data_IF_777074286742
#
_entry.id   IF_777074286742
#
_cell.length_a   1.000
_cell.length_b   1.000
_cell.length_c   1.000
_cell.angle_alpha   90.00
_cell.angle_beta   90.00
_cell.angle_gamma   90.00
#
_symmetry.space_group_name_H-M   'P 1'
#
loop_
_entity.id
_entity.type
_entity.pdbx_description
1 polymer ?
#
# COMPACT_ATOMS: atom_id res chain seq x y z
N UNK A 1 1.48 18.95 18.29
CA UNK A 1 0.63 16.97 18.63
C UNK A 1 2.16 16.13 18.13
N UNK A 2 2.14 15.56 19.22
CA UNK A 2 3.69 14.06 18.99
C UNK A 2 2.87 13.05 18.16
N UNK A 3 3.26 12.46 17.21
CA UNK A 3 2.40 11.37 16.42
C UNK A 3 3.70 10.21 16.17
N UNK A 4 3.23 8.85 16.22
CA UNK A 4 3.73 7.91 15.99
C UNK A 4 3.53 6.96 14.62
N UNK A 5 4.27 6.65 14.23
CA UNK A 5 4.70 6.33 12.69
C UNK A 5 4.93 4.91 12.29
N UNK A 6 4.46 3.88 12.00
CA UNK A 6 5.28 2.56 11.38
C UNK A 6 5.25 2.91 9.69
N UNK A 7 6.05 2.18 9.30
CA UNK A 7 6.64 1.83 7.98
C UNK A 7 6.54 3.83 7.44
N UNK A 8 7.15 4.74 7.78
CA UNK A 8 7.79 5.71 7.70
C UNK A 8 9.11 5.48 6.55
N UNK A 9 9.55 4.24 6.38
CA UNK A 9 10.59 4.17 5.87
C UNK A 9 9.93 3.61 4.44
N UNK A 10 9.18 3.46 4.07
CA UNK A 10 8.58 2.93 3.53
C UNK A 10 7.85 3.87 2.34
N UNK A 11 6.82 3.44 1.08
CA UNK A 11 6.71 4.25 0.44
C UNK A 11 5.40 5.53 0.44
N UNK A 12 4.21 4.72 1.25
CA UNK A 12 3.18 5.89 1.56
C UNK A 12 3.50 6.16 3.07
N UNK A 13 4.22 5.69 3.95
CA UNK A 13 4.66 5.99 4.95
C UNK A 13 5.36 7.22 5.34
N UNK A 14 6.50 7.48 4.04
CA UNK A 14 7.47 8.38 4.37
C UNK A 14 6.75 9.69 3.50
N UNK A 15 5.65 9.47 2.39
CA UNK A 15 4.48 10.84 2.24
C UNK A 15 4.28 11.47 3.46
N UNK A 16 3.23 10.20 4.23
CA UNK A 16 2.86 10.59 5.56
C UNK A 16 3.18 11.16 6.77
N UNK A 17 4.58 10.90 6.76
CA UNK A 17 5.75 11.60 7.45
C UNK A 17 5.77 12.94 7.39
N UNK A 18 6.11 13.28 6.13
CA UNK A 18 6.24 14.49 5.38
C UNK A 18 4.85 15.61 5.35
N UNK A 19 3.93 15.03 5.05
CA UNK A 19 2.73 15.59 5.52
C UNK A 19 2.35 15.97 6.98
N UNK A 20 2.67 15.09 8.09
CA UNK A 20 2.30 15.48 9.18
C UNK A 20 3.19 16.47 9.67
N UNK A 21 4.53 16.56 9.04
CA UNK A 21 5.42 17.60 9.24
C UNK A 21 4.85 18.68 8.77
N UNK A 22 4.51 18.83 7.78
CA UNK A 22 4.16 20.46 7.10
C UNK A 22 2.67 20.84 7.84
N UNK A 23 1.80 19.94 8.29
CA UNK A 23 0.70 20.39 9.73
C UNK A 23 1.13 20.39 10.96
N UNK A 24 2.61 20.63 11.24
CA UNK A 24 3.45 21.03 12.14
C UNK A 24 3.14 20.10 13.35
N UNK A 25 3.19 18.65 13.20
CA UNK A 25 3.06 17.26 14.30
C UNK A 25 4.79 17.07 14.59
N UNK A 26 5.02 16.86 15.51
CA UNK A 26 5.98 16.36 15.78
C UNK A 26 6.40 14.88 15.66
N UNK A 27 7.00 14.07 14.11
CA UNK A 27 6.47 12.50 14.03
C UNK A 27 7.88 11.93 14.67
N UNK A 28 7.46 10.44 15.43
CA UNK A 28 8.31 9.47 15.45
C UNK A 28 8.01 8.51 14.83
N UNK A 29 9.03 8.16 14.12
CA UNK A 29 9.19 6.89 13.22
C UNK A 29 9.68 5.50 13.58
N UNK A 30 8.92 3.86 13.30
CA UNK A 30 9.70 3.14 13.79
C UNK A 30 10.33 2.29 12.70
N UNK A 31 11.57 2.28 13.10
CA UNK A 31 12.69 1.89 12.14
C UNK A 31 13.38 0.33 12.87
N UNK A 32 13.26 -0.53 11.72
CA UNK A 32 14.16 -1.98 12.70
C UNK A 32 15.43 -1.50 12.12
N UNK A 33 16.75 -2.50 13.00
CA UNK A 33 17.54 -2.34 12.52
C UNK A 33 17.98 -2.29 11.58
N UNK A 34 19.11 -1.79 10.63
CA UNK A 34 19.13 -1.88 9.26
C UNK A 34 18.19 -1.41 8.68
N UNK A 35 17.27 -0.82 8.51
CA UNK A 35 16.32 -0.51 7.65
C UNK A 35 16.89 0.40 6.84
N UNK A 36 16.60 1.02 5.68
CA UNK A 36 16.71 1.60 4.34
C UNK A 36 16.05 3.49 4.95
N UNK A 37 16.73 3.82 5.13
CA UNK A 37 16.30 5.17 5.41
C UNK A 37 16.06 6.60 4.62
N UNK A 38 16.71 6.20 3.36
CA UNK A 38 16.87 7.27 2.28
C UNK A 38 15.33 8.01 1.83
N UNK A 39 14.26 7.20 1.80
CA UNK A 39 13.32 8.20 2.32
C UNK A 39 12.78 8.98 3.51
N UNK A 40 13.75 8.91 4.35
CA UNK A 40 13.30 9.98 5.47
C UNK A 40 14.40 11.05 5.48
N UNK A 41 15.39 11.03 4.59
CA UNK A 41 16.76 11.75 4.22
C UNK A 41 16.22 13.11 3.51
N UNK A 42 16.70 14.26 4.79
CA UNK A 42 16.21 15.65 4.83
C UNK A 42 14.84 15.71 5.54
N UNK A 43 14.10 14.62 6.17
CA UNK A 43 13.22 14.76 7.05
C UNK A 43 13.47 15.17 8.51
N UNK A 44 12.78 15.65 9.02
CA UNK A 44 12.92 16.05 10.50
C UNK A 44 12.26 15.19 11.58
N UNK A 45 12.85 13.45 11.41
CA UNK A 45 11.72 12.61 12.27
C UNK A 45 12.68 12.12 13.62
N UNK A 46 12.01 11.97 14.66
CA UNK A 46 12.79 11.19 15.09
C UNK A 46 12.25 9.57 14.95
N UNK A 47 13.67 9.11 14.65
CA UNK A 47 13.55 7.65 14.80
C UNK A 47 13.75 6.64 16.05
N UNK A 48 12.78 5.93 15.62
CA UNK A 48 12.79 4.92 16.68
C UNK A 48 12.98 3.67 16.47
N UNK A 49 14.02 2.95 17.19
CA UNK A 49 14.32 1.59 16.54
C UNK A 49 13.40 0.72 17.67
N UNK A 50 12.88 -0.39 16.68
CA UNK A 50 12.29 -1.28 17.30
C UNK A 50 11.67 -2.26 16.06
N UNK A 51 10.82 -3.37 16.61
CA UNK A 51 9.82 -4.22 15.68
C UNK A 51 8.48 -4.11 15.90
N UNK A 52 7.72 -4.88 15.11
CA UNK A 52 6.18 -4.98 15.34
C UNK A 52 6.24 -6.19 16.16
N UNK A 53 7.04 -7.24 16.02
CA UNK A 53 7.14 -8.77 17.15
C UNK A 53 7.84 -8.09 18.31
N UNK A 54 8.41 -6.89 18.73
CA UNK A 54 8.36 -6.87 19.89
C UNK A 54 8.02 -5.57 20.91
N UNK A 55 6.57 -6.13 21.68
CA UNK A 55 5.63 -5.45 21.88
C UNK A 55 6.37 -4.30 22.85
N UNK A 56 7.37 -4.68 24.00
CA UNK A 56 8.59 -3.66 24.45
C UNK A 56 8.88 -2.50 24.09
N UNK A 57 9.54 -2.61 22.51
CA UNK A 57 10.15 -1.69 21.56
C UNK A 57 9.08 -1.10 21.67
N UNK A 58 7.76 -1.64 20.94
CA UNK A 58 6.38 -0.57 20.30
C UNK A 58 6.44 0.29 22.31
N UNK A 59 6.56 -0.18 23.13
CA UNK A 59 5.66 0.45 23.78
C UNK A 59 6.70 1.78 24.61
N UNK A 60 7.87 1.04 24.25
CA UNK A 60 9.19 2.77 24.57
C UNK A 60 9.13 3.44 23.14
N UNK A 61 8.86 2.83 22.13
CA UNK A 61 8.51 4.14 21.07
C UNK A 61 7.25 4.65 21.15
N UNK A 62 6.04 4.61 21.60
CA UNK A 62 4.71 5.01 21.35
C UNK A 62 4.49 6.37 22.57
N UNK A 63 5.58 5.87 23.59
CA UNK A 63 5.52 6.90 25.13
C UNK A 63 5.55 8.47 24.76
N UNK A 64 4.35 8.96 24.94
CA UNK A 64 4.27 10.76 24.76
C UNK A 64 4.35 10.73 23.09
N UNK A 65 3.43 9.99 22.74
CA UNK A 65 2.96 10.10 21.24
C UNK A 65 1.40 10.15 21.27
N UNK A 66 0.35 11.13 21.11
CA UNK A 66 -0.93 11.26 21.07
C UNK A 66 -2.14 10.55 20.06
N UNK A 67 -0.88 10.33 18.90
CA UNK A 67 -2.06 9.00 17.82
C UNK A 67 -0.92 8.51 17.41
N UNK A 68 -1.59 7.16 16.60
CA UNK A 68 -0.71 5.81 15.88
C UNK A 68 -1.26 6.23 14.50
N UNK A 69 0.11 6.02 13.38
CA UNK A 69 -0.86 5.72 11.66
C UNK A 69 0.43 4.29 11.57
N UNK A 70 -0.87 3.86 11.79
CA UNK A 70 -0.01 2.12 11.57
C UNK A 70 -0.08 1.65 10.50
N UNK A 71 1.06 2.12 9.22
CA UNK A 71 1.10 2.22 7.98
C UNK A 71 2.28 1.08 7.28
N UNK A 72 2.90 0.58 8.50
CA UNK A 72 4.09 -1.16 8.11
C UNK A 72 3.53 -2.29 8.02
N UNK A 73 4.13 -2.84 6.75
CA UNK A 73 3.22 -4.24 6.29
C UNK A 73 4.62 -4.54 5.10
N UNK A 74 4.34 -5.92 5.60
CA UNK A 74 5.01 -6.91 4.53
C UNK A 74 4.31 -7.13 3.15
N UNK A 75 3.93 -5.97 1.71
CA UNK A 75 3.60 -6.27 0.80
C UNK A 75 3.92 -7.05 0.04
N UNK A 76 5.48 -7.83 -0.01
CA UNK A 76 5.47 -8.62 -1.41
C UNK A 76 4.51 -9.62 -1.12
N UNK A 77 4.31 -9.83 -2.87
CA UNK A 77 3.51 -10.66 -3.35
C UNK A 77 4.26 -11.84 -3.59
N UNK A 78 5.52 -12.26 -3.36
CA UNK A 78 5.95 -13.49 -3.21
C UNK A 78 7.17 -13.43 -2.32
N UNK A 79 7.15 -14.31 -1.45
CA UNK A 79 8.32 -14.91 -0.18
C UNK A 79 8.65 -16.18 -0.05
N UNK A 80 9.55 -16.42 0.23
CA UNK A 80 9.79 -18.23 0.62
C UNK A 80 9.84 -18.34 1.92
N UNK A 81 9.21 -17.28 2.92
CA UNK A 81 9.29 -17.60 4.11
C UNK A 81 7.46 -16.53 4.58
N UNK A 82 6.48 -17.42 4.29
CA UNK A 82 5.19 -17.01 4.37
C UNK A 82 4.89 -16.86 5.85
N UNK A 83 5.48 -17.80 6.72
CA UNK A 83 5.32 -17.11 8.58
C UNK A 83 5.76 -16.35 9.04
N UNK A 84 6.96 -15.38 8.64
CA UNK A 84 7.56 -14.41 8.34
C UNK A 84 6.35 -13.17 8.42
N UNK A 85 5.85 -13.23 6.84
CA UNK A 85 4.55 -11.78 6.40
C UNK A 85 3.65 -12.24 7.87
N UNK A 86 3.13 -13.21 8.28
CA UNK A 86 1.80 -13.19 9.10
C UNK A 86 2.39 -12.79 10.54
N UNK A 87 3.17 -13.03 10.72
CA UNK A 87 4.24 -12.56 11.95
C UNK A 87 4.14 -11.13 12.13
N UNK A 88 4.10 -10.53 11.02
CA UNK A 88 4.99 -9.35 10.68
C UNK A 88 3.61 -8.38 10.38
N UNK A 89 2.37 -8.79 9.78
CA UNK A 89 1.62 -8.07 9.29
C UNK A 89 0.22 -8.56 10.28
N UNK A 90 -0.18 -10.03 10.75
CA UNK A 90 -0.98 -10.22 11.61
C UNK A 90 -0.95 -9.88 13.19
N UNK A 91 0.27 -10.71 13.53
CA UNK A 91 0.70 -10.82 15.21
C UNK A 91 1.23 -9.07 15.25
N UNK A 92 2.42 -8.46 14.32
CA UNK A 92 2.65 -7.35 14.74
C UNK A 92 1.22 -6.08 14.79
N UNK A 93 0.58 -6.47 14.04
CA UNK A 93 -0.49 -5.88 14.24
C UNK A 93 -1.95 -5.51 15.09
N UNK A 94 -1.43 -6.87 16.06
CA UNK A 94 -2.18 -7.19 17.31
C UNK A 94 -1.16 -6.33 18.40
N UNK A 95 -0.04 -6.90 18.51
CA UNK A 95 1.18 -5.87 19.33
C UNK A 95 0.40 -4.67 19.45
N UNK A 96 1.11 -4.05 17.98
CA UNK A 96 0.55 -2.47 18.22
C UNK A 96 -0.46 -1.87 18.74
N UNK A 97 -1.49 -2.42 18.23
CA UNK A 97 -2.61 -1.67 19.05
C UNK A 97 -3.07 -2.34 19.85
N UNK A 98 -2.60 -3.56 20.76
CA UNK A 98 -2.40 -3.66 22.20
C UNK A 98 -1.75 -2.76 23.22
N UNK A 99 -0.58 -2.25 22.35
CA UNK A 99 -0.07 -1.18 22.94
C UNK A 99 -0.31 0.11 22.70
N UNK A 100 -1.21 0.64 21.72
CA UNK A 100 -2.26 1.26 21.37
C UNK A 100 -3.27 1.49 22.43
N UNK A 101 -4.21 0.61 22.60
CA UNK A 101 -4.46 0.29 23.38
C UNK A 101 -4.25 0.69 25.27
N UNK A 102 -3.29 -0.08 25.98
CA UNK A 102 -2.89 0.46 26.96
C UNK A 102 -1.86 1.85 27.31
N UNK A 103 -1.38 2.71 26.12
CA UNK A 103 -0.78 3.61 26.50
C UNK A 103 -2.44 4.80 26.68
N UNK A 104 -3.59 4.43 25.63
CA UNK A 104 -4.97 5.61 25.48
C UNK A 104 -4.47 6.59 24.52
N UNK A 105 -4.31 5.88 23.30
CA UNK A 105 -3.87 6.36 22.15
C UNK A 105 -5.23 7.33 21.89
N UNK A 106 -5.00 8.36 21.65
CA UNK A 106 -6.46 9.47 21.35
C UNK A 106 -6.78 9.12 19.96
N UNK A 107 -6.14 8.59 19.25
CA UNK A 107 -6.80 7.99 17.70
C UNK A 107 -5.59 7.08 17.14
N UNK A 108 -6.10 6.31 16.48
CA UNK A 108 -5.52 5.18 15.56
C UNK A 108 -6.05 5.32 13.94
N UNK A 109 -5.43 5.16 13.54
CA UNK A 109 -5.33 4.54 11.68
C UNK A 109 -4.25 3.57 11.22
N UNK A 110 -5.29 2.94 11.08
CA UNK A 110 -4.61 1.49 10.47
C UNK A 110 -4.85 1.30 9.29
N UNK A 111 -3.16 1.25 8.42
CA UNK A 111 -3.36 1.11 6.78
C UNK A 111 -3.48 -0.24 6.58
N UNK A 112 -4.52 -0.28 6.07
CA UNK A 112 -5.31 -1.78 5.22
C UNK A 112 -4.95 -1.78 3.86
N UNK A 113 -5.95 -2.41 3.06
CA UNK A 113 -5.33 -1.96 1.61
C UNK A 113 -6.49 -1.94 0.85
N UNK A 114 -7.32 -2.12 -0.34
CA UNK A 114 -7.97 -2.24 -1.05
C UNK A 114 -8.07 -3.62 -1.20
N UNK A 115 -6.85 -4.26 -1.29
CA UNK A 115 -6.88 -5.77 -1.51
C UNK A 115 -7.22 -6.79 -0.52
N UNK A 116 -8.11 -6.07 0.66
CA UNK A 116 -9.38 -6.62 1.65
C UNK A 116 -10.30 -6.61 1.49
N UNK A 117 -10.75 -5.98 0.86
CA UNK A 117 -12.32 -5.62 0.53
C UNK A 117 -12.58 -6.32 -1.47
N UNK A 118 -13.95 -6.61 -1.10
CA UNK A 118 -14.64 -7.59 -2.37
C UNK A 118 -14.68 -6.77 -3.55
N UNK A 119 -14.04 -7.34 -4.66
CA UNK A 119 -14.11 -6.87 -6.02
C UNK A 119 -15.67 -7.48 -6.84
N UNK A 120 -16.62 -7.19 -6.91
CA UNK A 120 -17.65 -7.91 -8.28
C UNK A 120 -17.31 -8.93 -9.29
N UNK A 121 -16.14 -8.40 -9.65
CA UNK A 121 -15.76 -8.93 -11.02
C UNK A 121 -16.12 -8.92 -12.27
N UNK A 122 -17.19 -8.26 -12.32
CA UNK A 122 -18.50 -7.97 -13.60
C UNK A 122 -17.49 -6.69 -14.06
N UNK A 123 -16.64 -5.96 -13.81
CA UNK A 123 -16.09 -3.82 -14.29
C UNK A 123 -17.01 -3.71 -13.35
N UNK A 124 -17.96 -3.52 -12.02
CA UNK A 124 -17.81 -2.40 -11.22
C UNK A 124 -17.36 -2.26 -10.30
N UNK A 125 -16.72 -1.07 -9.54
CA UNK A 125 -16.00 -1.16 -8.70
C UNK A 125 -16.39 -1.24 -7.42
N UNK A 126 -15.05 -2.28 -6.97
CA UNK A 126 -15.72 -2.82 -5.09
C UNK A 126 -15.95 -1.43 -4.23
N UNK A 127 -16.47 -1.38 -3.20
CA UNK A 127 -16.81 -0.42 -1.91
C UNK A 127 -16.34 -0.98 -0.89
N UNK A 128 -16.19 -0.35 0.68
CA UNK A 128 -15.95 -0.53 1.96
C UNK A 128 -17.11 -1.67 2.29
N UNK A 129 -17.93 -1.73 1.60
CA UNK A 129 -19.41 -2.58 1.97
C UNK A 129 -19.13 -4.12 0.87
N UNK A 130 -18.75 -4.20 -0.24
CA UNK A 130 -18.83 -5.26 -0.73
C UNK A 130 -18.53 -6.62 -0.10
N UNK A 131 -18.95 -7.37 -0.45
CA UNK A 131 -19.21 -8.86 0.75
C UNK A 131 -17.33 -9.40 0.12
N UNK A 132 -16.82 -10.03 1.09
CA UNK A 132 -15.75 -10.41 0.66
C UNK A 132 -15.44 -11.47 2.09
N UNK A 133 -14.27 -12.41 1.95
CA UNK A 133 -14.17 -13.53 1.99
C UNK A 133 -12.84 -14.28 2.57
N UNK A 134 -12.67 -14.46 3.28
CA UNK A 134 -10.79 -15.42 3.35
C UNK A 134 -10.35 -16.02 2.04
N UNK A 135 -11.70 -17.15 2.14
CA UNK A 135 -11.33 -17.83 0.66
C UNK A 135 -11.27 -16.70 -0.90
N UNK A 136 -11.44 -15.24 -0.92
CA UNK A 136 -11.34 -14.53 -2.11
C UNK A 136 -9.95 -13.68 -2.16
N UNK A 137 -9.27 -14.18 -0.96
CA UNK A 137 -7.81 -13.67 -0.71
C UNK A 137 -6.81 -14.06 -2.10
N UNK A 138 -6.25 -13.62 -2.88
CA UNK A 138 -5.33 -14.54 -3.78
C UNK A 138 -4.24 -14.19 -2.93
N UNK A 139 -2.85 -15.43 -2.81
CA UNK A 139 -1.50 -15.16 -2.21
C UNK A 139 -1.51 -14.46 -0.62
N UNK A 140 -0.61 -15.19 -0.08
CA UNK A 140 -0.11 -14.73 1.26
C UNK A 140 -0.32 -13.24 1.92
N UNK A 141 -0.32 -12.34 0.91
CA UNK A 141 0.02 -10.60 1.34
C UNK A 141 -1.80 -10.43 1.34
N UNK A 142 -2.51 -10.85 0.34
CA UNK A 142 -3.96 -10.45 0.39
C UNK A 142 -4.20 -11.10 2.02
N UNK A 143 -3.97 -12.45 2.07
CA UNK A 143 -4.83 -13.35 3.40
C UNK A 143 -4.08 -12.41 4.36
N UNK A 144 -2.71 -12.56 4.39
CA UNK A 144 -1.97 -11.49 5.71
C UNK A 144 -2.42 -10.54 5.75
N UNK A 145 -2.66 -9.30 5.21
CA UNK A 145 -3.74 -8.27 5.61
C UNK A 145 -5.02 -8.14 5.23
N UNK A 146 -5.76 -9.37 4.80
CA UNK A 146 -7.40 -9.48 5.51
C UNK A 146 -7.15 -9.87 7.04
N UNK A 147 -6.63 -10.67 7.41
CA UNK A 147 -6.49 -11.36 9.02
C UNK A 147 -6.37 -10.84 9.11
N UNK A 148 -5.08 -9.56 9.14
CA UNK A 148 -4.76 -8.49 10.02
C UNK A 148 -5.82 -7.26 10.19
N UNK A 149 -6.97 -6.55 8.81
CA UNK A 149 -7.83 -6.31 9.35
C UNK A 149 -8.67 -6.70 10.20
N UNK A 150 -9.08 -8.13 10.25
CA UNK A 150 -10.27 -8.50 11.31
C UNK A 150 -9.15 -8.62 12.52
N UNK A 151 -8.41 -8.68 12.61
CA UNK A 151 -7.55 -8.33 14.26
C UNK A 151 -7.85 -7.13 14.13
N UNK A 152 -7.55 -6.09 13.63
CA UNK A 152 -7.45 -5.06 13.58
C UNK A 152 -9.24 -4.68 14.53
N UNK A 153 -9.77 -4.86 13.21
CA UNK A 153 -11.67 -4.75 14.04
C UNK A 153 -12.25 -5.16 15.36
N UNK A 154 -11.53 -6.34 16.08
CA UNK A 154 -11.41 -6.73 16.89
C UNK A 154 -10.70 -5.81 17.87
N UNK A 155 -10.43 -4.82 17.58
CA UNK A 155 -9.35 -3.79 18.80
C UNK A 155 -10.91 -2.59 19.00
N UNK A 156 -11.80 -2.14 17.83
CA UNK A 156 -12.82 -1.20 18.01
C UNK A 156 -13.61 -1.60 19.38
N UNK A 157 -14.26 -2.56 19.42
CA UNK A 157 -15.44 -3.27 20.90
C UNK A 157 -14.39 -2.85 21.98
N UNK A 158 -13.26 -3.22 21.94
CA UNK A 158 -12.30 -2.87 22.93
C UNK A 158 -12.02 -1.10 23.48
N UNK A 159 -12.62 -0.48 22.82
CA UNK A 159 -12.92 1.10 23.03
C UNK A 159 -11.31 1.72 21.97
N UNK A 160 -10.49 0.94 21.29
CA UNK A 160 -9.66 1.74 20.69
C UNK A 160 -10.38 2.66 19.41
N UNK A 161 -9.94 4.03 19.62
CA UNK A 161 -10.38 5.20 18.48
C UNK A 161 -9.86 4.78 17.36
N UNK A 162 -9.87 3.46 16.53
CA UNK A 162 -9.66 3.18 14.94
C UNK A 162 -10.24 3.42 13.90
N UNK A 163 -9.98 4.34 13.00
CA UNK A 163 -10.05 4.50 11.88
C UNK A 163 -9.38 3.27 10.91
N UNK A 164 -9.88 2.65 10.00
CA UNK A 164 -9.57 1.85 8.72
C UNK A 164 -9.02 2.98 7.85
N UNK A 165 -8.33 2.44 6.68
CA UNK A 165 -7.95 3.17 5.79
C UNK A 165 -7.50 1.99 4.84
N UNK A 166 -8.36 2.03 3.55
CA UNK A 166 -7.94 1.40 2.22
C UNK A 166 -7.24 1.64 1.27
N UNK A 167 -6.05 1.96 0.80
CA UNK A 167 -5.58 2.47 0.40
C UNK A 167 -5.44 1.36 -1.39
N UNK A 168 -5.50 2.45 -2.29
CA UNK A 168 -5.98 1.64 -3.27
C UNK A 168 -4.41 1.17 -4.02
N UNK A 169 -3.77 2.06 -5.23
CA UNK A 169 -3.08 1.72 -5.73
C UNK A 169 -1.97 3.04 -5.95
N UNK A 170 -0.96 3.43 -5.22
CA UNK A 170 -0.46 4.47 -4.67
C UNK A 170 0.88 5.16 -5.76
N UNK A 171 1.13 6.16 -6.83
CA UNK A 171 1.75 6.44 -7.61
C UNK A 171 2.22 7.61 -7.25
N UNK A 172 3.42 7.86 -7.55
CA UNK A 172 4.48 9.29 -7.33
C UNK A 172 5.39 8.99 -6.85
N UNK A 173 6.39 10.34 -6.32
CA UNK A 173 7.66 10.31 -6.13
C UNK A 173 7.91 9.47 -4.58
N UNK A 174 9.29 8.83 -4.71
CA UNK A 174 9.71 8.21 -3.39
C UNK A 174 9.49 6.63 -3.38
N UNK A 175 9.40 5.91 -4.55
CA UNK A 175 8.86 4.66 -4.46
C UNK A 175 10.40 4.31 -4.60
N UNK A 176 11.35 4.08 -3.15
CA UNK A 176 12.36 3.92 -3.26
C UNK A 176 12.79 2.17 -3.50
N UNK A 177 11.92 1.67 -3.57
CA UNK A 177 11.98 -0.14 -3.02
C UNK A 177 10.78 -0.38 -4.14
N UNK A 178 10.89 -0.44 -5.63
CA UNK A 178 9.73 0.15 -6.52
C UNK A 178 8.45 -1.13 -6.34
N UNK A 179 7.17 -0.50 -5.52
CA UNK A 179 6.14 -1.45 -5.65
C UNK A 179 5.67 -2.21 -6.67
N UNK A 180 4.58 -2.73 -6.63
CA UNK A 180 4.23 -3.73 -8.41
C UNK A 180 3.92 -2.40 -8.62
N UNK A 181 3.26 -1.56 -8.85
CA UNK A 181 2.91 -0.42 -9.82
C UNK A 181 4.18 0.57 -10.00
N UNK A 182 4.96 0.90 -8.98
CA UNK A 182 6.23 1.47 -9.60
C UNK A 182 7.03 1.13 -10.77
N UNK A 183 7.31 -0.51 -10.29
CA UNK A 183 8.12 -1.60 -11.09
C UNK A 183 7.33 -1.57 -12.63
N UNK A 184 5.95 -1.20 -12.65
CA UNK A 184 5.74 -1.56 -14.17
C UNK A 184 5.91 0.24 -14.98
N UNK A 185 5.85 0.70 -14.11
CA UNK A 185 6.57 2.54 -14.39
C UNK A 185 8.51 1.97 -15.01
N UNK A 186 8.82 1.99 -14.39
CA UNK A 186 10.29 1.18 -14.02
C UNK A 186 10.42 0.50 -15.50
N UNK A 187 9.19 -0.53 -15.91
CA UNK A 187 10.15 -1.54 -16.75
C UNK A 187 9.65 -0.69 -17.86
N UNK A 188 7.81 0.12 -18.10
CA UNK A 188 8.19 1.08 -19.01
C UNK A 188 8.95 1.78 -19.57
N UNK A 189 9.86 2.88 -18.69
CA UNK A 189 10.66 3.66 -18.90
C UNK A 189 11.92 2.93 -19.25
N UNK A 190 12.15 1.54 -18.89
CA UNK A 190 13.28 0.75 -19.63
C UNK A 190 12.85 -0.16 -20.83
N UNK A 191 12.05 0.06 -21.63
CA UNK A 191 11.66 -0.72 -22.57
C UNK A 191 11.50 -2.68 -22.32
N UNK A 192 10.76 -2.79 -21.37
CA UNK A 192 11.30 -3.83 -20.55
C UNK A 192 9.63 -4.47 -20.91
N UNK A 193 8.73 -3.93 -21.24
CA UNK A 193 7.38 -4.35 -21.29
C UNK A 193 6.81 -4.63 -23.01
N UNK A 194 6.85 -5.15 -23.56
CA UNK A 194 6.86 -5.90 -24.89
C UNK A 194 4.77 -6.14 -24.96
N UNK A 195 4.65 -6.19 -24.03
CA UNK A 195 3.09 -7.00 -24.00
C UNK A 195 2.30 -6.46 -22.72
N UNK A 196 1.26 -6.78 -22.29
CA UNK A 196 0.43 -6.46 -21.22
C UNK A 196 -0.79 -7.55 -21.32
N UNK A 197 -1.35 -7.78 -19.81
CA UNK A 197 -2.72 -8.40 -19.35
C UNK A 197 -3.61 -7.20 -19.89
N UNK A 198 -4.83 -8.20 -19.67
CA UNK A 198 -5.95 -6.68 -19.82
C UNK A 198 -6.64 -7.06 -18.21
N UNK A 199 -6.23 -6.17 -17.75
CA UNK A 199 -6.84 -5.54 -16.17
C UNK A 199 -6.70 -4.57 -16.18
N UNK A 200 -7.07 -3.60 -15.04
CA UNK A 200 -7.15 -2.39 -14.91
C UNK A 200 -6.95 -2.26 -13.28
N UNK A 201 -6.44 -1.09 -12.44
CA UNK A 201 -6.16 -0.27 -10.92
C UNK A 201 -6.60 0.74 -10.86
N UNK A 202 -7.06 1.01 -9.87
CA UNK A 202 -7.50 2.55 -9.23
C UNK A 202 -6.50 2.80 -8.84
N UNK A 203 -6.11 4.39 -9.78
CA UNK A 203 -4.79 4.87 -9.45
C UNK A 203 -5.18 6.07 -8.12
N UNK A 204 -4.04 6.05 -6.96
CA UNK A 204 -4.17 7.71 -6.30
C UNK A 204 -2.82 8.29 -6.41
N UNK A 205 -2.78 9.82 -6.15
CA UNK A 205 -1.31 10.33 -6.17
C UNK A 205 -0.78 9.96 -4.52
N UNK A 206 0.38 9.38 -4.39
CA UNK A 206 0.59 9.20 -3.23
C UNK A 206 0.83 10.01 -2.45
N UNK A 207 0.38 11.17 -2.47
CA UNK A 207 0.31 12.69 -1.12
C UNK A 207 -0.72 12.42 -1.12
N UNK A 208 -1.60 12.15 -1.81
CA UNK A 208 -3.04 12.22 -1.77
C UNK A 208 -3.58 10.96 -0.58
N UNK A 209 -3.04 10.00 -1.27
CA UNK A 209 -3.12 8.59 -0.11
C UNK A 209 -2.59 9.17 1.42
N UNK A 210 -1.68 9.77 1.42
CA UNK A 210 -0.98 10.19 2.95
C UNK A 210 -2.19 11.54 3.41
N UNK A 211 -2.16 12.30 2.82
CA UNK A 211 -3.08 13.23 3.07
C UNK A 211 -4.76 12.62 3.42
N UNK A 212 -5.00 11.60 3.09
CA UNK A 212 -6.04 11.05 3.50
C UNK A 212 -6.11 10.05 4.60
N UNK A 213 -4.94 9.82 4.51
CA UNK A 213 -4.25 8.68 6.42
C UNK A 213 -4.65 10.11 7.27
N UNK A 214 -4.29 11.49 7.37
CA UNK A 214 -4.51 12.51 8.13
C UNK A 214 -5.87 12.82 8.28
N UNK A 215 -6.49 13.14 7.20
CA UNK A 215 -8.14 13.28 7.13
C UNK A 215 -8.75 11.94 8.01
N UNK A 216 -8.68 11.09 7.48
CA UNK A 216 -9.24 9.83 8.46
C UNK A 216 -8.89 9.77 9.94
N UNK A 217 -7.82 10.53 10.05
CA UNK A 217 -7.65 10.77 12.18
C UNK A 217 -8.24 12.08 12.36
N UNK A 218 -8.33 12.99 11.41
CA UNK A 218 -9.21 13.98 11.78
C UNK A 218 -10.61 14.19 12.26
N UNK A 219 -11.02 13.49 10.80
CA UNK A 219 -12.82 13.13 10.72
C UNK A 219 -13.43 12.17 10.52
N UNK A 220 -12.54 11.05 10.29
CA UNK A 220 -12.97 9.56 9.98
C UNK A 220 -13.54 9.09 10.90
N UNK A 221 -14.57 8.10 11.15
CA UNK A 221 -15.61 7.41 12.23
C UNK A 221 -14.64 7.01 12.73
N UNK A 222 -15.10 6.71 13.83
CA UNK A 222 -14.20 5.33 15.16
C UNK A 222 -14.95 3.67 14.49
N UNK A 223 -14.38 3.02 13.80
CA UNK A 223 -14.83 1.79 13.43
C UNK A 223 -15.17 1.67 11.95
N UNK A 224 -15.28 2.78 11.16
CA UNK A 224 -14.99 2.94 9.40
C UNK A 224 -14.10 2.78 9.05
N UNK A 225 -14.16 2.08 7.71
CA UNK A 225 -13.16 2.08 6.73
C UNK A 225 -13.62 3.24 5.75
N UNK A 226 -12.37 3.18 4.70
CA UNK A 226 -12.48 4.36 3.59
C UNK A 226 -11.40 3.76 2.90
N UNK A 227 -11.59 3.97 1.35
CA UNK A 227 -11.02 2.99 0.07
C UNK A 227 -10.07 4.89 -0.01
N UNK A 228 -8.80 4.83 0.11
CA UNK A 228 -7.93 6.32 -0.18
C UNK A 228 -8.03 5.45 -2.11
N UNK A 229 -8.53 5.56 -2.85
CA UNK A 229 -8.70 5.51 -4.25
C UNK A 229 -9.09 6.80 -4.93
N UNK A 230 -8.78 7.29 -6.35
CA UNK A 230 -8.92 7.87 -7.14
C UNK A 230 -9.71 7.37 -8.72
N UNK A 231 -8.72 7.68 -10.09
CA UNK A 231 -9.11 6.96 -11.13
C UNK A 231 -9.07 5.79 -11.29
N UNK A 232 -10.26 4.62 -12.37
CA UNK A 232 -9.98 3.67 -12.49
C UNK A 232 -9.48 3.69 -14.00
N UNK A 233 -8.72 2.95 -13.89
CA UNK A 233 -8.02 2.79 -15.26
C UNK A 233 -7.36 1.55 -15.76
N UNK A 234 -7.80 1.05 -17.02
CA UNK A 234 -6.70 0.03 -18.03
C UNK A 234 -5.37 -0.12 -17.60
N UNK A 235 -4.74 -1.15 -17.74
CA UNK A 235 -3.21 -0.58 -18.04
C UNK A 235 -3.15 -0.29 -19.01
N UNK A 236 -4.27 -0.40 -20.53
CA UNK A 236 -4.04 0.56 -21.73
C UNK A 236 -3.78 2.04 -21.37
N UNK A 237 -4.72 2.12 -20.77
CA UNK A 237 -4.78 4.10 -20.62
C UNK A 237 -3.87 4.48 -19.73
N UNK A 238 -3.19 3.51 -18.58
CA UNK A 238 -1.66 3.76 -17.99
C UNK A 238 -0.72 3.88 -18.84
N UNK A 239 -0.58 3.18 -19.88
CA UNK A 239 0.36 3.10 -20.82
C UNK A 239 0.27 4.39 -22.20
N UNK A 240 -1.04 4.52 -22.15
CA UNK A 240 -1.11 6.08 -23.27
C UNK A 240 -1.16 6.95 -22.72
N UNK A 241 -1.49 7.14 -21.07
CA UNK A 241 -0.45 8.17 -20.26
C UNK A 241 1.30 8.13 -20.13
N UNK A 242 1.90 7.26 -20.41
CA UNK A 242 3.05 7.08 -20.34
C UNK A 242 3.64 7.27 -21.53
N UNK A 243 3.17 6.47 -22.27
CA UNK A 243 3.51 7.08 -23.97
C UNK A 243 3.53 8.94 -23.92
N UNK A 244 2.54 9.23 -23.31
CA UNK A 244 2.63 10.44 -23.70
C UNK A 244 3.14 11.58 -22.92
N UNK A 245 3.77 11.65 -21.67
CA UNK A 245 4.36 11.58 -21.10
C UNK A 245 5.90 12.11 -21.28
N UNK A 246 6.01 10.49 -21.84
CA UNK A 246 7.50 10.35 -22.00
C UNK A 246 8.35 10.31 -23.46
N UNK A 247 7.33 10.49 -24.46
CA UNK A 247 7.31 10.03 -25.86
C UNK A 247 7.68 8.09 -26.30
N UNK A 248 8.04 7.27 -24.92
CA UNK A 248 8.30 6.01 -25.15
C UNK A 248 6.73 5.76 -25.61
N UNK A 249 7.13 4.12 -26.86
CA UNK A 249 5.96 3.82 -27.41
C UNK A 249 5.06 2.64 -26.22
N UNK A 250 3.99 2.75 -26.11
CA UNK A 250 3.15 2.06 -25.69
C UNK A 250 2.67 0.69 -25.96
N UNK A 251 3.05 -0.65 -25.23
CA UNK A 251 3.40 -1.78 -25.82
C UNK A 251 1.98 -2.55 -26.14
N UNK A 252 2.07 -2.38 -27.24
CA UNK A 252 0.66 -2.92 -27.81
C UNK A 252 -0.05 -4.20 -28.14
N UNK A 253 0.93 -5.13 -27.97
CA UNK A 253 0.41 -7.19 -27.24
C UNK A 253 0.02 -7.18 -26.79
N UNK A 254 -1.27 -7.23 -26.19
CA UNK A 254 -2.15 -8.10 -24.86
C UNK A 254 -2.07 -9.15 -25.40
N UNK A 255 -1.85 -10.01 -24.15
CA UNK A 255 -1.30 -11.43 -23.84
C UNK A 255 -3.03 -11.89 -23.22
N UNK A 256 -3.34 -13.10 -23.62
CA UNK A 256 -4.22 -13.82 -23.36
C UNK A 256 -3.77 -14.57 -21.88
N UNK A 257 -4.78 -13.89 -21.26
CA UNK A 257 -4.90 -14.84 -19.63
C UNK A 257 -4.10 -15.87 -19.35
N UNK A 258 -4.81 -16.76 -19.92
CA UNK A 258 -4.28 -18.01 -19.30
C UNK A 258 -2.77 -19.05 -20.03
N UNK A 259 -2.36 -18.52 -21.35
CA UNK A 259 -1.03 -19.08 -21.13
C UNK A 259 -0.33 -18.37 -20.16
N UNK A 260 -0.44 -16.96 -19.79
CA UNK A 260 0.22 -16.76 -19.20
C UNK A 260 0.19 -17.13 -17.34
N UNK A 261 -0.96 -17.33 -16.99
CA UNK A 261 -1.18 -18.30 -16.25
C UNK A 261 -0.56 -19.60 -16.00
N UNK A 262 -0.59 -20.04 -16.95
CA UNK A 262 0.56 -21.71 -16.80
C UNK A 262 1.93 -21.39 -17.01
N UNK A 263 2.10 -19.93 -17.67
CA UNK A 263 3.60 -19.45 -17.49
C UNK A 263 3.65 -19.77 -15.94
N UNK A 264 2.83 -18.96 -15.50
CA UNK A 264 3.19 -18.11 -13.97
C UNK A 264 3.46 -19.54 -12.69
N UNK A 265 2.53 -20.65 -13.07
CA UNK A 265 2.57 -21.71 -12.39
C UNK A 265 3.82 -22.87 -12.21
N UNK A 266 4.39 -22.54 -14.10
CA UNK A 266 5.67 -23.30 -13.90
C UNK A 266 6.86 -22.46 -13.23
N UNK A 267 6.92 -21.39 -13.80
CA UNK A 267 7.65 -20.32 -12.78
C UNK A 267 7.97 -20.44 -11.42
N UNK A 268 6.53 -19.85 -10.87
CA UNK A 268 6.51 -20.21 -9.37
C UNK A 268 7.08 -21.65 -9.24
N UNK A 269 6.85 -22.85 -9.72
CA UNK A 269 7.32 -23.89 -9.23
C UNK A 269 8.84 -24.39 -9.05
N UNK A 270 9.58 -23.64 -10.37
CA UNK A 270 10.96 -23.59 -10.54
C UNK A 270 11.47 -22.31 -9.11
N UNK A 271 11.16 -21.55 -8.99
CA UNK A 271 10.93 -20.64 -7.91
C UNK A 271 11.06 -21.02 -6.76
N UNK A 272 9.91 -21.86 -6.38
CA UNK A 272 10.53 -22.95 -5.18
C UNK A 272 11.60 -23.55 -4.64
N UNK A 273 12.01 -24.01 -6.33
CA UNK A 273 13.17 -24.80 -6.31
C UNK A 273 14.56 -24.34 -5.97
N UNK A 274 14.70 -23.30 -6.60
CA UNK A 274 15.92 -22.57 -7.12
C UNK A 274 16.41 -21.40 -5.67
N UNK A 275 14.82 -20.91 -5.11
CA UNK A 275 14.13 -20.12 -3.58
C UNK A 275 14.68 -18.24 -4.46
N UNK A 276 15.00 -18.70 -6.03
CA UNK A 276 14.97 -16.97 -6.84
C UNK A 276 13.63 -16.53 -6.77
N UNK A 277 12.96 -15.08 -6.63
CA UNK A 277 12.20 -14.78 -6.79
C UNK A 277 11.34 -14.83 -8.58
N UNK A 278 10.13 -15.47 -8.64
CA UNK A 278 9.68 -15.70 -10.07
C UNK A 278 9.55 -14.28 -10.49
N UNK A 279 10.05 -14.12 -12.09
CA UNK A 279 10.19 -13.20 -13.17
C UNK A 279 8.73 -13.05 -13.35
N UNK A 280 7.49 -14.07 -12.80
CA UNK A 280 6.25 -13.62 -13.60
C UNK A 280 5.34 -14.27 -11.67
N UNK A 281 5.11 -13.19 -10.77
CA UNK A 281 4.27 -13.56 -10.04
C UNK A 281 3.28 -14.19 -9.79
N UNK A 282 2.71 -15.40 -9.91
CA UNK A 282 1.93 -16.19 -9.76
C UNK A 282 0.40 -15.45 -9.20
N UNK A 283 0.76 -15.03 -8.25
CA UNK A 283 -0.75 -14.13 -7.52
C UNK A 283 -0.59 -13.12 -8.26
N UNK A 284 0.37 -12.06 -8.87
CA UNK A 284 0.15 -11.05 -9.68
C UNK A 284 -0.47 -10.92 -11.10
N UNK A 285 -0.22 -12.45 -11.47
CA UNK A 285 -1.52 -12.94 -12.74
C UNK A 285 -2.76 -13.60 -12.34
N UNK A 286 -2.90 -13.41 -11.03
CA UNK A 286 -4.27 -14.41 -10.51
C UNK A 286 -4.94 -13.17 -10.13
N UNK A 287 -4.15 -11.66 -9.57
CA UNK A 287 -5.18 -10.87 -9.37
C UNK A 287 -5.50 -9.94 -10.94
N UNK A 288 -4.77 -10.28 -11.68
CA UNK A 288 -4.87 -9.34 -13.02
C UNK A 288 -6.06 -10.41 -13.93
N UNK A 289 -6.81 -10.92 -13.83
CA UNK A 289 -7.90 -11.56 -14.38
C UNK A 289 -9.09 -10.67 -13.98
N UNK A 290 -8.52 -10.07 -12.60
CA UNK A 290 -10.33 -9.30 -12.43
C UNK A 290 -9.56 -7.55 -12.61
N UNK A 291 -10.59 -6.64 -13.01
CA UNK A 291 -10.24 -4.91 -13.11
C UNK A 291 -10.28 -4.42 -11.20
N UNK A 292 -9.03 -4.27 -10.82
CA UNK A 292 -8.65 -3.87 -9.71
C UNK A 292 -9.52 -2.14 -9.60
N UNK A 293 -10.65 -2.25 -9.74
CA UNK A 293 -11.78 -0.95 -9.14
C UNK A 293 -12.44 -0.61 -8.01
N UNK A 294 -12.27 0.43 -7.82
CA UNK A 294 -13.24 0.81 -6.59
C UNK A 294 -13.54 2.12 -6.60
N UNK A 295 -14.40 2.30 -5.70
CA UNK A 295 -15.05 3.41 -5.47
C UNK A 295 -14.56 4.35 -3.69
N UNK A 296 -13.97 5.30 -4.10
CA UNK A 296 -13.47 6.38 -2.92
C UNK A 296 -14.12 7.45 -3.06
N UNK A 297 -15.94 7.25 -3.36
CA UNK A 297 -16.85 8.30 -3.33
C UNK A 297 -16.81 8.75 -1.48
N UNK A 298 -17.16 7.56 -0.93
CA UNK A 298 -17.32 7.51 0.59
C UNK A 298 -15.75 8.29 1.34
N UNK A 299 -14.91 8.35 1.19
CA UNK A 299 -13.82 9.18 1.95
C UNK A 299 -13.43 10.27 1.00
N UNK A 300 -14.23 10.83 -0.05
CA UNK A 300 -14.14 12.07 -0.73
C UNK A 300 -15.21 13.00 0.11
N UNK A 301 -16.51 12.06 0.35
CA UNK A 301 -17.36 13.55 0.61
C UNK A 301 -17.10 13.11 1.74
N UNK A 302 -16.69 12.38 3.30
CA UNK A 302 -16.87 12.47 4.74
C UNK A 302 -15.43 12.90 4.93
N UNK A 303 -13.95 12.46 3.94
CA UNK A 303 -13.36 13.30 4.54
C UNK A 303 -12.45 14.16 4.08
N UNK A 304 -13.02 14.77 2.87
CA UNK A 304 -12.67 15.67 1.25
C UNK A 304 -11.01 15.07 1.37
N UNK A 305 -10.94 13.81 0.87
CA UNK A 305 -9.88 12.64 0.22
C UNK A 305 -9.64 14.14 -1.45
N UNK A 306 -8.24 14.38 -1.21
CA UNK A 306 -8.00 14.99 -2.82
C UNK A 306 -7.70 13.80 -3.80
N UNK A 307 -8.48 14.68 -4.71
CA UNK A 307 -8.54 14.12 -6.34
C UNK A 307 -7.09 14.66 -7.28
N UNK A 308 -6.11 14.52 -7.31
CA UNK A 308 -5.23 14.62 -7.90
C UNK A 308 -5.24 13.48 -8.96
N UNK A 309 -5.04 14.42 -10.62
CA UNK A 309 -5.59 13.28 -11.67
C UNK A 309 -4.31 12.70 -11.65
N UNK A 310 -4.95 10.95 -12.44
CA UNK A 310 -3.45 10.06 -12.13
C UNK A 310 -2.87 10.38 -13.29
N UNK A 311 -2.88 11.11 -14.39
CA UNK A 311 -1.54 11.82 -15.36
C UNK A 311 -0.68 12.31 -14.56
N UNK A 312 -1.08 13.62 -13.74
CA UNK A 312 0.32 14.19 -12.98
C UNK A 312 0.81 13.37 -11.86
N UNK A 313 -0.10 12.25 -11.30
CA UNK A 313 0.90 11.24 -10.33
C UNK A 313 2.17 10.45 -11.02
N UNK A 314 1.57 9.94 -12.01
CA UNK A 314 2.10 9.33 -13.04
C UNK A 314 3.51 10.19 -13.63
N UNK A 315 3.03 11.69 -13.95
CA UNK A 315 4.49 12.06 -14.64
C UNK A 315 5.82 12.37 -13.60
N UNK A 316 5.13 12.80 -12.36
CA UNK A 316 5.73 13.03 -10.91
C UNK A 316 6.68 12.00 -10.73
N UNK A 317 6.45 10.09 -10.58
CA UNK A 317 6.39 9.05 -10.33
C UNK A 317 7.68 8.69 -11.47
N UNK A 318 7.74 9.42 -13.12
CA UNK A 318 8.64 9.43 -13.90
C UNK A 318 9.56 9.93 -13.57
N UNK A 319 9.41 11.47 -13.32
CA UNK A 319 9.99 12.37 -13.12
C UNK A 319 11.37 11.87 -12.03
N UNK A 320 10.35 11.46 -10.93
CA UNK A 320 11.59 11.16 -9.75
C UNK A 320 12.29 9.40 -10.16
N UNK A 321 12.13 8.63 -10.81
CA UNK A 321 12.42 7.29 -11.05
C UNK A 321 13.25 7.82 -11.93
N UNK A 322 13.50 8.54 -12.73
CA UNK A 322 14.64 9.18 -13.88
C UNK A 322 15.49 9.96 -13.21
N UNK A 323 15.38 11.01 -12.14
CA UNK A 323 15.92 11.65 -11.32
C UNK A 323 16.97 10.85 -10.11
N UNK A 324 16.64 9.49 -9.78
CA UNK A 324 17.10 8.98 -8.87
C UNK A 324 17.88 7.64 -9.71
N UNK A 325 17.88 7.33 -10.93
CA UNK A 325 18.74 6.26 -11.69
C UNK A 325 17.66 4.71 -11.94
N UNK A 326 16.75 5.02 -11.76
CA UNK A 326 15.52 3.42 -12.01
C UNK A 326 15.77 3.47 -13.40
N UNK A 327 15.54 4.33 -14.15
CA UNK A 327 15.07 4.65 -15.75
C UNK A 327 16.49 5.45 -16.16
N UNK A 328 17.17 5.56 -17.63
CA UNK A 328 17.71 6.14 -18.46
C UNK A 328 17.11 7.54 -19.03
#
# INVERSE_FOLDING_TARGET
>A
MKVFVTGATGFIGASLARELLQDGCTVRALARPGSDLRNLQGVDVEICTGDLRDPDSLERGMRGCERLFHAAADYRLWTRDPAAMYASNVAGTRNILEVALKLGMSRVVYTSSVGTLGNPGDGTPGSESTPVTLADMVGHYKKSKFLAEREAESFIPRGLPLVIVNPSTPVGPRDVKPTPTGKIIVDFLNRKMPAYLDTGLNLIDVEDCARGHILAADKGRVGEKYILGNENLTLRQIFALLEELTGLPAPRLRLPHTPILLAAYLNEGLSRLTGKEPLIPLAGVQMAKKFMYFDAHKAVRELGLPQRPAGEALARAVEWFRGNGYAK
#
